data_IF_485075806781
#
_entry.id   IF_485075806781
#
_cell.length_a   1.000
_cell.length_b   1.000
_cell.length_c   1.000
_cell.angle_alpha   90.00
_cell.angle_beta   90.00
_cell.angle_gamma   90.00
#
_symmetry.space_group_name_H-M   'P 1'
#
loop_
_entity.id
_entity.type
_entity.pdbx_description
1 polymer ?
#
# COMPACT_ATOMS: atom_id res chain seq x y z
N UNK A 1 9.98 -1.41 -23.00
CA UNK A 1 10.40 -0.20 -22.13
C UNK A 1 12.18 -0.12 -22.23
N UNK A 2 12.85 0.62 -22.58
CA UNK A 2 14.06 1.22 -21.93
C UNK A 2 14.75 0.86 -20.74
N UNK A 3 15.75 0.45 -20.21
CA UNK A 3 16.00 0.35 -18.93
C UNK A 3 15.59 1.49 -18.06
N UNK A 4 16.21 2.61 -18.08
CA UNK A 4 16.23 4.09 -17.85
C UNK A 4 14.28 4.29 -17.40
N UNK A 5 13.75 4.10 -18.18
CA UNK A 5 12.11 4.37 -17.96
C UNK A 5 11.64 3.44 -17.08
N UNK A 6 12.36 1.78 -16.55
CA UNK A 6 11.69 0.95 -15.76
C UNK A 6 11.88 1.49 -14.65
N UNK A 7 13.77 1.76 -14.14
CA UNK A 7 13.91 2.40 -13.09
C UNK A 7 13.09 3.57 -12.51
N UNK A 8 12.99 4.56 -13.61
CA UNK A 8 11.90 5.63 -13.40
C UNK A 8 10.63 5.41 -13.16
N UNK A 9 9.70 4.66 -13.60
CA UNK A 9 8.64 4.04 -13.30
C UNK A 9 8.58 3.47 -12.07
N UNK A 10 9.27 2.33 -11.90
CA UNK A 10 9.80 1.53 -10.44
C UNK A 10 9.97 2.98 -9.43
N UNK A 11 10.35 3.62 -9.42
CA UNK A 11 10.79 5.06 -8.41
C UNK A 11 10.28 5.53 -8.03
N UNK A 12 9.32 6.09 -9.12
CA UNK A 12 8.04 6.67 -9.21
C UNK A 12 7.04 6.02 -8.32
N UNK A 13 6.71 4.90 -8.48
CA UNK A 13 5.16 4.30 -8.21
C UNK A 13 5.42 3.07 -6.82
N UNK A 14 6.79 2.65 -6.87
CA UNK A 14 7.30 2.78 -5.32
C UNK A 14 6.70 2.30 -3.82
N UNK A 15 6.20 3.48 -3.24
CA UNK A 15 5.94 3.86 -2.20
C UNK A 15 4.11 3.89 -2.53
N UNK A 16 3.49 4.03 -3.81
CA UNK A 16 2.09 3.57 -3.65
C UNK A 16 1.70 2.58 -3.44
N UNK A 17 2.54 1.74 -4.64
CA UNK A 17 2.73 -0.14 -5.05
C UNK A 17 2.18 -0.94 -3.10
N UNK A 18 3.47 -0.32 -2.19
CA UNK A 18 4.14 -0.61 -1.26
C UNK A 18 2.56 -0.26 -0.11
N UNK A 19 2.64 0.89 -0.54
CA UNK A 19 0.81 1.65 0.67
C UNK A 19 -0.14 0.79 0.04
N UNK A 20 -0.45 0.55 -0.83
CA UNK A 20 -2.19 -0.03 -1.32
C UNK A 20 -1.84 -1.56 -0.86
N UNK A 21 -0.24 -2.07 -0.91
CA UNK A 21 -0.26 -3.61 -0.67
C UNK A 21 -0.33 -3.72 0.87
N UNK A 22 -0.26 -2.87 1.75
CA UNK A 22 -0.39 -3.21 3.26
C UNK A 22 -1.76 -2.56 3.37
N UNK A 23 -2.02 -1.36 2.76
CA UNK A 23 -3.91 -1.10 2.83
C UNK A 23 -4.81 -2.10 2.49
N UNK A 24 -4.13 -3.00 1.64
CA UNK A 24 -5.49 -4.29 1.63
C UNK A 24 -4.96 -5.05 2.37
N UNK A 25 -4.09 -5.36 3.13
CA UNK A 25 -3.87 -6.15 4.43
C UNK A 25 -4.60 -5.63 5.62
N UNK A 26 -5.33 -4.76 5.30
CA UNK A 26 -5.89 -4.09 7.14
C UNK A 26 -7.07 -5.02 7.33
N UNK A 27 -6.75 -4.83 8.84
CA UNK A 27 -7.36 -6.15 9.54
C UNK A 27 -8.26 -5.30 10.75
N UNK A 28 -9.90 -4.64 10.25
CA UNK A 28 -10.85 -4.28 11.01
C UNK A 28 -10.89 -4.93 12.42
N UNK A 29 -10.31 -6.08 12.85
CA UNK A 29 -10.59 -6.40 13.93
C UNK A 29 -9.59 -5.56 15.05
N UNK A 30 -8.01 -5.90 14.71
CA UNK A 30 -7.16 -5.43 14.88
C UNK A 30 -6.31 -4.46 14.94
N UNK A 31 -7.33 -3.26 14.02
CA UNK A 31 -7.05 -2.32 13.73
C UNK A 31 -5.78 -2.21 13.23
N UNK A 32 -5.11 -3.26 12.64
CA UNK A 32 -3.63 -3.33 12.61
C UNK A 32 -3.17 -3.18 10.48
N UNK A 33 -2.22 -2.59 9.98
CA UNK A 33 -1.87 -3.06 8.78
C UNK A 33 -0.86 -4.15 9.20
N UNK A 34 -0.98 -5.41 7.85
CA UNK A 34 0.07 -6.36 7.71
C UNK A 34 1.46 -5.43 6.78
N UNK A 35 2.48 -5.47 7.50
CA UNK A 35 3.83 -5.11 5.89
C UNK A 35 4.35 -6.45 5.81
N UNK A 36 4.97 -6.55 4.69
CA UNK A 36 5.45 -8.07 3.52
C UNK A 36 4.75 -8.85 4.21
N UNK A 37 3.72 -9.20 4.55
CA UNK A 37 2.72 -10.20 4.78
C UNK A 37 3.18 -11.23 6.07
N UNK A 38 3.96 -10.32 6.98
CA UNK A 38 4.10 -11.09 8.25
C UNK A 38 3.83 -10.20 9.79
N UNK A 39 4.24 -8.73 9.22
CA UNK A 39 4.49 -7.98 10.22
C UNK A 39 3.14 -7.21 10.81
N UNK A 40 2.36 -7.56 11.69
CA UNK A 40 1.12 -6.63 12.00
C UNK A 40 1.64 -5.08 12.47
N UNK A 41 1.24 -4.42 12.14
CA UNK A 41 1.72 -2.55 13.23
C UNK A 41 0.46 -2.21 13.23
N UNK A 42 0.39 -1.66 14.35
CA UNK A 42 -0.86 -0.44 14.67
C UNK A 42 -0.89 0.76 14.05
N UNK A 43 -1.56 1.76 13.72
CA UNK A 43 -1.02 3.27 13.41
C UNK A 43 0.21 4.03 14.54
N UNK A 44 -0.08 3.59 15.93
CA UNK A 44 1.05 4.48 16.58
C UNK A 44 2.42 4.09 16.07
N UNK A 45 2.63 2.47 15.84
CA UNK A 45 3.65 1.98 15.69
C UNK A 45 4.02 2.67 14.51
N UNK A 46 3.55 2.05 12.90
CA UNK A 46 3.70 2.62 11.67
C UNK A 46 4.80 4.24 11.66
N UNK A 47 3.27 5.51 12.12
CA UNK A 47 3.79 6.41 12.51
C UNK A 47 4.71 7.40 13.11
N UNK A 48 5.39 6.32 14.43
CA UNK A 48 6.56 6.60 15.25
C UNK A 48 7.97 5.82 14.65
N UNK A 49 7.82 4.97 13.22
CA UNK A 49 8.70 4.08 13.10
C UNK A 49 8.98 5.18 11.87
N UNK A 50 8.64 6.53 11.68
CA UNK A 50 9.01 6.90 10.41
C UNK A 50 8.52 7.64 9.07
N UNK A 51 7.01 6.91 9.28
CA UNK A 51 6.13 7.56 8.57
C UNK A 51 5.32 8.43 8.38
N UNK A 52 5.27 9.20 10.16
CA UNK A 52 4.51 10.09 10.14
C UNK A 52 3.43 10.11 10.16
N UNK A 53 3.11 11.50 9.35
CA UNK A 53 1.21 11.02 8.46
C UNK A 53 1.01 10.76 7.58
N UNK A 54 1.85 10.17 6.92
CA UNK A 54 2.11 8.83 6.00
C UNK A 54 1.34 7.65 6.01
N UNK A 55 1.33 7.61 7.83
CA UNK A 55 1.25 6.12 8.51
C UNK A 55 -0.52 6.44 8.35
N UNK A 56 -0.87 7.53 8.25
CA UNK A 56 -2.55 8.07 8.79
C UNK A 56 -3.50 7.69 7.53
N UNK A 57 -2.95 8.59 5.95
CA UNK A 57 -2.88 8.31 5.18
C UNK A 57 -3.65 6.65 4.65
N UNK A 58 -2.29 5.34 4.87
CA UNK A 58 -2.22 4.20 4.27
C UNK A 58 -3.28 3.67 5.20
N UNK A 59 -3.79 3.95 6.63
CA UNK A 59 -4.71 2.94 7.35
C UNK A 59 -6.29 3.61 6.93
N UNK A 60 -6.00 5.23 6.20
CA UNK A 60 -7.56 5.48 5.83
C UNK A 60 -7.72 4.76 4.93
N UNK A 61 -6.98 4.54 4.16
CA UNK A 61 -6.94 3.51 2.86
C UNK A 61 -7.48 2.29 3.10
N UNK A 62 -6.71 1.85 3.90
CA UNK A 62 -6.74 0.57 4.53
C UNK A 62 -8.12 0.04 5.01
N UNK A 63 -9.11 1.31 5.75
CA UNK A 63 -10.37 1.00 6.30
C UNK A 63 -11.16 0.98 5.11
N UNK A 64 -11.57 1.87 4.26
CA UNK A 64 -12.52 2.21 3.26
C UNK A 64 -11.85 1.23 2.27
N UNK A 65 -11.11 0.48 1.80
CA UNK A 65 -10.84 -0.50 0.98
C UNK A 65 -11.19 -1.54 1.70
N UNK A 66 -11.36 -2.10 2.90
CA UNK A 66 -11.70 -3.37 3.59
C UNK A 66 -13.51 -3.30 3.62
N UNK A 67 -14.13 -2.24 3.04
CA UNK A 67 -15.60 -2.79 2.42
C UNK A 67 -15.46 -2.81 1.05
N UNK A 68 -14.31 -3.12 -0.16
CA UNK A 68 -14.55 -3.61 -1.63
C UNK A 68 -14.55 -5.07 -1.74
N UNK A 69 -14.04 -5.47 -0.79
CA UNK A 69 -13.78 -7.20 -0.91
C UNK A 69 -12.92 -7.01 -2.18
N UNK A 70 -12.02 -6.25 -2.28
CA UNK A 70 -10.78 -6.73 -3.48
C UNK A 70 -10.45 -7.69 -3.62
N UNK A 71 -10.17 -8.54 -4.56
CA UNK A 71 -9.52 -10.11 -5.61
C UNK A 71 -7.97 -9.44 -5.73
N UNK A 72 -7.42 -10.44 -5.68
CA UNK A 72 -5.71 -10.29 -6.30
C UNK A 72 -5.99 -10.00 -7.52
N UNK A 73 -6.99 -9.87 -8.32
CA UNK A 73 -7.03 -9.50 -9.98
C UNK A 73 -7.18 -7.56 -9.76
N UNK A 74 -7.84 -7.64 -9.21
CA UNK A 74 -7.98 -5.89 -8.98
C UNK A 74 -6.99 -5.38 -8.36
N UNK A 75 -6.47 -5.95 -7.49
CA UNK A 75 -5.43 -5.22 -6.70
C UNK A 75 -4.20 -5.51 -7.42
N UNK A 76 -3.74 -6.21 -8.64
CA UNK A 76 -2.82 -5.89 -9.34
C UNK A 76 -3.13 -5.40 -10.95
N UNK A 77 -4.36 -5.10 -10.53
CA UNK A 77 -4.83 -4.05 -11.96
C UNK A 77 -4.59 -3.21 -11.67
N UNK A 78 -4.95 -2.44 -10.23
CA UNK A 78 -4.31 -1.25 -9.38
C UNK A 78 -2.96 -1.02 -9.74
N UNK A 79 -2.09 -2.08 -8.95
CA UNK A 79 -0.62 -2.22 -9.36
C UNK A 79 -0.45 -1.63 -10.85
N UNK A 80 -0.93 -2.20 -11.40
CA UNK A 80 -0.56 -2.27 -13.05
C UNK A 80 -0.75 -0.57 -13.41
N UNK A 81 -1.92 -0.12 -13.06
CA UNK A 81 -2.06 1.40 -13.19
C UNK A 81 -1.11 2.47 -12.92
N UNK A 82 -0.78 2.19 -11.62
CA UNK A 82 0.04 2.90 -10.50
C UNK A 82 1.71 2.40 -11.46
N UNK A 83 2.35 1.57 -11.84
CA UNK A 83 3.08 1.36 -12.40
C UNK A 83 3.74 1.79 -13.79
N UNK A 84 2.17 2.07 -14.20
CA UNK A 84 1.99 2.71 -15.82
C UNK A 84 2.03 4.30 -15.60
N UNK A 85 1.78 4.83 -14.99
CA UNK A 85 1.64 6.25 -14.95
C UNK A 85 2.99 7.28 -15.28
N UNK A 86 2.21 8.06 -16.41
CA UNK A 86 3.40 8.95 -16.67
C UNK A 86 3.89 10.00 -16.24
#
# INVERSE_FOLDING_TARGET
>A
LPCEDQIILLKGCCMEIMSLRAAVRYDPESETLTLNGEMAVTRGQLKNGGLGVVSDAIFDLGMSLSSFNLDDTEVALLQAVLLMSS
#
